data_IF_271270829759
#
_entry.id   IF_271270829759
#
_cell.length_a   1.000
_cell.length_b   1.000
_cell.length_c   1.000
_cell.angle_alpha   90.00
_cell.angle_beta   90.00
_cell.angle_gamma   90.00
#
_symmetry.space_group_name_H-M   'P 1'
#
loop_
_entity.id
_entity.type
_entity.pdbx_description
1 polymer ?
#
# COMPACT_ATOMS: atom_id res chain seq x y z
N UNK A 1 -19.44 25.68 -86.69
CA UNK A 1 -18.92 25.10 -85.21
C UNK A 1 -20.34 24.39 -84.15
N UNK A 2 -20.20 23.42 -85.06
CA UNK A 2 -21.45 22.56 -84.48
C UNK A 2 -20.67 21.44 -82.60
N UNK A 3 -22.07 21.65 -81.97
CA UNK A 3 -21.21 21.39 -80.45
C UNK A 3 -21.48 20.20 -80.22
N UNK A 4 -20.12 19.17 -79.78
CA UNK A 4 -20.09 18.10 -79.37
C UNK A 4 -20.92 17.15 -78.01
N UNK A 5 -21.81 16.40 -78.42
CA UNK A 5 -22.50 15.33 -77.80
C UNK A 5 -21.64 14.77 -76.21
N UNK A 6 -22.21 15.17 -75.08
CA UNK A 6 -22.00 14.42 -73.70
C UNK A 6 -23.11 13.24 -74.00
N UNK A 7 -22.26 11.87 -73.91
CA UNK A 7 -23.15 10.81 -73.92
C UNK A 7 -22.99 10.35 -71.71
N UNK A 8 -24.05 10.38 -71.37
CA UNK A 8 -24.27 9.73 -69.81
C UNK A 8 -24.23 8.91 -70.20
N UNK A 9 -23.58 7.76 -68.78
CA UNK A 9 -23.54 6.07 -68.64
C UNK A 9 -24.67 5.88 -67.76
N UNK A 10 -25.60 5.20 -67.88
CA UNK A 10 -26.46 4.50 -67.31
C UNK A 10 -25.85 3.59 -65.69
N UNK A 11 -26.70 4.14 -64.60
CA UNK A 11 -26.81 3.48 -63.40
C UNK A 11 -27.33 2.35 -63.10
N UNK A 12 -26.43 1.11 -62.66
CA UNK A 12 -27.02 -0.43 -62.65
C UNK A 12 -27.60 -0.53 -61.29
N UNK A 13 -28.63 -0.61 -61.31
CA UNK A 13 -29.49 -1.15 -59.82
C UNK A 13 -29.07 -2.25 -58.86
N UNK A 14 -28.43 -1.80 -58.18
CA UNK A 14 -27.54 -3.39 -57.43
C UNK A 14 -29.05 -3.99 -56.41
N UNK A 15 -29.48 -4.75 -56.97
CA UNK A 15 -30.60 -5.44 -56.14
C UNK A 15 -29.76 -6.13 -55.14
N UNK A 16 -30.68 -5.92 -53.92
CA UNK A 16 -30.32 -5.47 -52.21
C UNK A 16 -30.82 -6.96 -51.89
N UNK A 17 -29.53 -7.79 -51.03
CA UNK A 17 -30.40 -9.13 -50.90
C UNK A 17 -31.42 -8.38 -49.88
N UNK A 18 -32.36 -9.50 -49.15
CA UNK A 18 -33.58 -9.10 -48.45
C UNK A 18 -32.40 -9.25 -47.12
N UNK A 19 -33.28 -7.88 -46.34
CA UNK A 19 -32.89 -8.14 -45.09
C UNK A 19 -32.76 -8.57 -44.20
N UNK A 20 -31.58 -8.86 -43.25
CA UNK A 20 -31.56 -10.20 -42.25
C UNK A 20 -32.59 -10.18 -41.17
N UNK A 21 -32.88 -10.94 -40.32
CA UNK A 21 -33.99 -11.11 -39.28
C UNK A 21 -33.31 -10.01 -38.16
N UNK A 22 -31.75 -9.61 -38.21
CA UNK A 22 -31.28 -8.66 -37.23
C UNK A 22 -31.76 -7.32 -37.42
N UNK A 23 -31.20 -7.30 -39.14
CA UNK A 23 -32.04 -6.02 -39.78
C UNK A 23 -32.98 -5.67 -39.57
N UNK A 24 -34.15 -6.17 -39.33
CA UNK A 24 -35.50 -6.13 -39.43
C UNK A 24 -35.78 -5.70 -38.01
N UNK A 25 -35.07 -6.08 -36.86
CA UNK A 25 -35.15 -5.81 -35.39
C UNK A 25 -34.51 -4.60 -35.41
N UNK A 26 -33.59 -4.57 -36.15
CA UNK A 26 -32.76 -3.22 -35.49
C UNK A 26 -33.56 -1.95 -36.87
N UNK A 27 -34.22 -2.43 -37.37
CA UNK A 27 -35.18 -0.92 -38.02
C UNK A 27 -36.42 -0.80 -36.73
N UNK A 28 -36.29 -1.32 -35.97
CA UNK A 28 -37.66 -1.05 -34.74
C UNK A 28 -36.87 -0.53 -33.71
N UNK A 29 -35.59 -0.64 -33.67
CA UNK A 29 -34.46 0.72 -32.90
C UNK A 29 -34.70 1.55 -33.38
N UNK A 30 -34.74 2.59 -32.28
CA UNK A 30 -34.82 4.16 -32.85
C UNK A 30 -33.12 4.67 -32.89
N UNK A 31 -32.28 3.48 -33.51
CA UNK A 31 -31.12 3.86 -33.76
C UNK A 31 -30.21 4.00 -35.41
N UNK A 32 -29.85 5.11 -35.77
CA UNK A 32 -30.01 5.33 -37.23
C UNK A 32 -28.83 4.68 -37.88
N UNK A 33 -28.63 4.06 -38.88
CA UNK A 33 -27.68 2.66 -39.62
C UNK A 33 -26.53 3.43 -39.78
N UNK A 34 -26.25 4.54 -39.99
CA UNK A 34 -24.98 5.53 -39.99
C UNK A 34 -23.99 5.63 -38.66
N UNK A 35 -24.61 5.45 -37.80
CA UNK A 35 -24.08 5.94 -36.18
C UNK A 35 -22.85 5.01 -36.08
N UNK A 36 -22.29 4.96 -35.59
CA UNK A 36 -20.58 4.29 -34.71
C UNK A 36 -21.62 3.45 -33.33
N UNK A 37 -23.07 3.89 -33.08
CA UNK A 37 -23.65 3.47 -31.98
C UNK A 37 -24.22 2.40 -32.89
N UNK A 38 -24.65 2.23 -33.69
CA UNK A 38 -25.49 1.10 -34.54
C UNK A 38 -24.65 -0.43 -34.90
N UNK A 39 -23.43 -0.32 -35.16
CA UNK A 39 -22.48 -1.45 -35.11
C UNK A 39 -22.78 -2.37 -33.79
N UNK A 40 -22.16 -1.02 -32.38
CA UNK A 40 -22.31 -1.70 -31.17
C UNK A 40 -23.44 -2.30 -30.90
N UNK A 41 -24.59 -1.57 -31.27
CA UNK A 41 -26.22 -1.92 -31.16
C UNK A 41 -26.77 -3.61 -31.70
N UNK A 42 -25.98 -3.90 -33.07
CA UNK A 42 -26.08 -4.80 -33.84
C UNK A 42 -25.33 -5.86 -33.24
N UNK A 43 -24.20 -5.73 -32.41
CA UNK A 43 -23.46 -6.83 -31.79
C UNK A 43 -24.27 -7.18 -30.34
N UNK A 44 -24.88 -6.37 -29.80
CA UNK A 44 -25.28 -6.42 -28.39
C UNK A 44 -26.82 -7.48 -28.54
N UNK A 45 -27.82 -7.31 -29.64
CA UNK A 45 -28.46 -7.38 -30.15
C UNK A 45 -28.15 -9.03 -30.78
N UNK A 46 -27.18 -9.02 -30.79
CA UNK A 46 -26.53 -10.69 -31.42
C UNK A 46 -26.39 -11.54 -30.62
N UNK A 47 -25.60 -10.82 -29.55
CA UNK A 47 -24.88 -11.42 -28.38
C UNK A 47 -26.55 -11.81 -27.30
N UNK A 48 -27.32 -11.37 -27.45
CA UNK A 48 -28.21 -11.37 -26.76
C UNK A 48 -29.05 -13.14 -27.18
N UNK A 49 -29.52 -12.57 -28.40
CA UNK A 49 -30.14 -14.05 -29.78
C UNK A 49 -29.19 -15.24 -28.86
N UNK A 50 -27.93 -15.02 -29.09
CA UNK A 50 -27.27 -15.97 -28.81
C UNK A 50 -27.02 -16.79 -27.53
N UNK A 51 -27.50 -15.57 -26.45
CA UNK A 51 -27.28 -16.20 -25.44
C UNK A 51 -29.22 -17.01 -25.02
N UNK A 52 -29.72 -16.08 -25.61
CA UNK A 52 -31.13 -16.59 -25.10
C UNK A 52 -31.19 -17.94 -26.18
N UNK A 53 -30.78 -18.47 -26.91
CA UNK A 53 -30.87 -19.72 -28.08
C UNK A 53 -30.19 -20.88 -27.06
N UNK A 54 -29.31 -20.21 -26.19
CA UNK A 54 -28.43 -21.45 -25.29
C UNK A 54 -29.22 -21.48 -23.92
N UNK A 55 -30.36 -21.13 -23.87
CA UNK A 55 -30.99 -21.57 -22.57
C UNK A 55 -32.23 -21.93 -22.91
N UNK A 56 -32.84 -23.08 -22.11
CA UNK A 56 -33.66 -23.87 -22.43
C UNK A 56 -35.34 -23.08 -22.07
N UNK A 57 -35.55 -22.22 -21.90
CA UNK A 57 -36.69 -21.36 -21.54
C UNK A 57 -37.50 -20.86 -23.17
N UNK A 58 -37.86 -21.47 -23.48
CA UNK A 58 -38.54 -20.66 -24.62
C UNK A 58 -40.27 -20.22 -24.39
N UNK A 59 -40.59 -20.07 -23.45
CA UNK A 59 -42.02 -19.94 -23.38
C UNK A 59 -42.17 -18.57 -22.48
N UNK A 60 -41.31 -17.85 -21.71
CA UNK A 60 -41.02 -16.34 -21.01
C UNK A 60 -41.41 -14.82 -21.62
N UNK A 61 -42.07 -13.95 -21.61
CA UNK A 61 -41.97 -13.10 -22.39
C UNK A 61 -40.74 -12.31 -22.20
N UNK A 62 -39.81 -11.93 -22.90
CA UNK A 62 -38.38 -10.93 -22.75
C UNK A 62 -39.01 -9.59 -21.38
N UNK A 63 -38.39 -9.99 -20.20
CA UNK A 63 -38.73 -8.96 -19.34
C UNK A 63 -36.78 -8.13 -19.30
N UNK A 64 -37.20 -7.34 -18.84
CA UNK A 64 -36.50 -6.11 -18.43
C UNK A 64 -35.08 -7.12 -17.51
N UNK A 65 -36.20 -7.74 -16.28
CA UNK A 65 -35.47 -8.92 -15.51
C UNK A 65 -34.53 -10.35 -16.07
N UNK A 66 -35.07 -10.08 -17.03
CA UNK A 66 -34.12 -11.30 -17.52
C UNK A 66 -32.45 -11.05 -18.76
N UNK A 67 -32.88 -9.54 -19.05
CA UNK A 67 -31.67 -8.89 -19.09
C UNK A 67 -30.63 -8.33 -17.90
N UNK A 68 -31.40 -8.05 -17.07
CA UNK A 68 -30.71 -7.42 -15.60
C UNK A 68 -30.02 -9.11 -14.83
N UNK A 69 -30.64 -10.38 -15.38
CA UNK A 69 -30.32 -11.32 -14.80
C UNK A 69 -28.77 -11.73 -15.56
N UNK A 70 -29.02 -11.28 -16.62
CA UNK A 70 -28.06 -12.01 -17.91
C UNK A 70 -26.68 -10.88 -17.30
N UNK A 71 -26.96 -9.59 -17.32
CA UNK A 71 -25.88 -8.40 -16.38
C UNK A 71 -25.06 -8.86 -15.67
N UNK A 72 -26.07 -9.39 -14.52
CA UNK A 72 -26.07 -9.71 -12.96
C UNK A 72 -25.01 -11.12 -13.27
N UNK A 73 -25.02 -11.68 -14.15
CA UNK A 73 -24.16 -13.41 -14.46
C UNK A 73 -22.73 -12.88 -15.03
N UNK A 74 -22.78 -11.93 -16.53
CA UNK A 74 -21.75 -11.00 -16.37
C UNK A 74 -20.47 -10.72 -15.57
N UNK A 75 -21.67 -9.72 -14.58
CA UNK A 75 -20.60 -9.03 -13.48
C UNK A 75 -20.08 -10.01 -12.23
N UNK A 76 -20.97 -11.02 -12.56
CA UNK A 76 -20.33 -11.95 -11.39
C UNK A 76 -19.40 -12.52 -11.71
N UNK A 77 -19.22 -13.45 -13.16
CA UNK A 77 -17.82 -13.81 -13.70
C UNK A 77 -16.74 -12.40 -13.95
N UNK A 78 -17.07 -11.25 -14.24
CA UNK A 78 -15.91 -10.73 -14.68
C UNK A 78 -15.43 -10.17 -13.02
N UNK A 79 -16.16 -10.09 -11.81
CA UNK A 79 -16.08 -9.77 -10.85
C UNK A 79 -14.68 -10.90 -10.26
N UNK A 80 -15.08 -11.99 -10.82
CA UNK A 80 -14.08 -13.18 -10.09
C UNK A 80 -12.65 -13.05 -10.88
N UNK A 81 -13.33 -12.74 -12.41
CA UNK A 81 -11.89 -12.51 -13.19
C UNK A 81 -11.03 -11.61 -12.73
N UNK A 82 -11.54 -10.77 -11.99
CA UNK A 82 -10.82 -8.92 -11.88
C UNK A 82 -10.39 -9.53 -10.48
N UNK A 83 -11.26 -9.98 -9.17
CA UNK A 83 -10.77 -10.32 -8.11
C UNK A 83 -9.15 -11.15 -8.13
N UNK A 84 -9.12 -12.34 -9.33
CA UNK A 84 -7.91 -13.01 -9.46
C UNK A 84 -6.71 -12.42 -10.06
N UNK A 85 -6.90 -11.45 -10.87
CA UNK A 85 -5.93 -9.86 -11.14
C UNK A 85 -5.18 -9.40 -10.01
N UNK A 86 -6.19 -8.96 -9.46
CA UNK A 86 -6.28 -7.72 -8.15
C UNK A 86 -5.51 -8.68 -7.05
N UNK A 87 -6.32 -9.82 -6.48
CA UNK A 87 -5.49 -10.04 -5.58
C UNK A 87 -3.88 -11.22 -5.80
N UNK A 88 -3.42 -10.80 -7.39
CA UNK A 88 -2.27 -11.26 -7.65
C UNK A 88 -1.28 -10.71 -6.74
N UNK A 89 -0.31 -11.45 -6.21
CA UNK A 89 0.65 -11.29 -5.49
C UNK A 89 1.94 -10.44 -5.97
N UNK A 90 1.88 -10.22 -7.33
CA UNK A 90 2.90 -9.29 -7.68
C UNK A 90 1.72 -7.83 -8.35
N UNK A 91 0.81 -8.25 -8.48
CA UNK A 91 -0.05 -6.71 -8.47
C UNK A 91 -0.20 -6.04 -7.37
N UNK A 92 -0.44 -7.11 -6.07
CA UNK A 92 -0.73 -6.07 -5.02
C UNK A 92 0.63 -5.29 -4.53
N UNK A 93 1.81 -6.42 -4.28
CA UNK A 93 2.93 -5.50 -4.11
C UNK A 93 3.41 -4.27 -4.62
N UNK A 94 2.57 -4.03 -5.90
CA UNK A 94 2.69 -3.18 -7.24
C UNK A 94 2.23 -2.05 -6.56
N UNK A 95 0.42 -2.49 -6.48
CA UNK A 95 -0.29 -1.35 -6.09
C UNK A 95 0.10 -1.12 -4.24
N UNK A 96 0.17 -1.82 -3.80
CA UNK A 96 0.51 -1.08 -2.16
C UNK A 96 1.77 -0.52 -2.19
N UNK A 97 2.85 -0.48 -2.87
CA UNK A 97 3.52 0.32 -3.14
C UNK A 97 3.39 1.80 -3.56
N UNK A 98 2.55 1.88 -4.84
CA UNK A 98 2.01 2.85 -5.27
C UNK A 98 1.31 3.66 -4.65
N UNK A 99 0.34 2.97 -3.90
CA UNK A 99 -0.67 3.45 -3.03
C UNK A 99 -0.31 4.18 -1.83
N UNK A 100 0.60 3.83 -1.42
CA UNK A 100 0.98 4.14 0.02
C UNK A 100 2.27 5.49 0.08
N UNK A 101 2.99 5.49 -1.72
CA UNK A 101 3.66 6.87 -1.91
C UNK A 101 2.57 7.64 -2.55
N UNK A 102 1.11 7.42 -2.70
CA UNK A 102 0.60 8.10 -3.23
C UNK A 102 -0.38 9.02 -1.69
N UNK A 103 -0.02 8.07 -0.84
CA UNK A 103 -0.77 8.52 0.35
C UNK A 103 -0.39 9.59 1.50
N UNK A 104 1.25 9.03 1.16
CA UNK A 104 2.54 10.10 1.74
C UNK A 104 2.31 11.67 1.32
N UNK A 105 2.23 11.07 -0.13
CA UNK A 105 2.18 12.68 -1.04
C UNK A 105 1.50 13.19 -1.07
N UNK A 106 0.02 12.96 -0.75
CA UNK A 106 -1.69 13.36 -0.52
C UNK A 106 -1.45 14.24 0.75
N UNK A 107 -0.82 13.41 1.93
CA UNK A 107 -0.33 13.88 3.55
C UNK A 107 0.72 14.66 3.71
N UNK A 108 1.47 14.90 2.51
CA UNK A 108 2.78 15.46 2.94
C UNK A 108 2.50 17.38 1.89
N UNK A 109 2.16 18.39 2.87
CA UNK A 109 2.07 19.56 1.96
C UNK A 109 3.11 19.86 1.56
N UNK A 110 3.71 20.06 0.31
CA UNK A 110 4.73 20.39 -0.84
C UNK A 110 4.66 22.00 -0.56
N UNK A 111 4.09 22.80 -0.12
CA UNK A 111 3.95 24.08 -0.36
C UNK A 111 4.96 24.43 0.88
N UNK A 112 5.22 23.73 1.63
CA UNK A 112 5.67 23.77 2.99
C UNK A 112 6.89 23.28 2.85
N UNK A 113 8.10 23.57 1.95
CA UNK A 113 9.08 22.99 1.48
C UNK A 113 9.62 21.74 1.81
N UNK A 114 8.43 21.15 1.41
CA UNK A 114 8.82 19.54 1.82
C UNK A 114 8.93 18.80 0.27
N UNK A 115 9.92 18.13 -0.26
CA UNK A 115 10.44 17.08 -1.21
C UNK A 115 10.45 15.59 -0.90
N UNK A 116 9.85 15.29 -1.46
CA UNK A 116 9.49 13.41 -1.83
C UNK A 116 10.53 13.00 -2.88
N UNK A 117 11.59 12.39 -2.69
CA UNK A 117 12.45 11.73 -3.79
C UNK A 117 12.26 10.25 -3.38
N UNK A 118 11.92 9.69 -4.98
CA UNK A 118 11.71 8.73 -4.94
C UNK A 118 12.57 7.73 -5.61
N UNK A 119 12.92 6.79 -5.22
CA UNK A 119 14.49 5.61 -5.51
C UNK A 119 13.96 4.16 -5.65
N UNK A 120 13.96 3.46 -6.92
CA UNK A 120 13.72 2.29 -7.43
C UNK A 120 14.42 1.63 -7.09
N UNK A 121 14.50 0.46 -5.74
CA UNK A 121 15.79 -0.69 -5.83
C UNK A 121 14.86 -1.48 -5.08
N UNK A 122 15.14 -3.05 -5.21
CA UNK A 122 15.19 -3.99 -4.51
C UNK A 122 15.50 -4.54 -3.76
N UNK A 123 15.24 -5.23 -2.32
CA UNK A 123 15.63 -5.53 -1.43
C UNK A 123 17.22 -6.58 -1.27
N UNK A 124 17.03 -6.87 -2.51
CA UNK A 124 18.49 -7.98 -2.74
C UNK A 124 19.24 -6.87 -3.59
N UNK A 125 19.03 -6.30 -4.52
CA UNK A 125 19.95 -5.19 -5.27
C UNK A 125 20.27 -4.29 -4.18
N UNK A 126 19.63 -3.67 -3.26
CA UNK A 126 20.76 -3.01 -2.41
C UNK A 126 21.83 -3.77 -1.39
N UNK A 127 21.30 -5.09 -1.21
CA UNK A 127 22.08 -5.69 -0.26
C UNK A 127 23.61 -6.16 -1.27
N UNK A 128 23.41 -6.39 -2.41
CA UNK A 128 24.34 -6.64 -3.34
C UNK A 128 25.33 -5.34 -4.04
N UNK A 129 24.93 -4.54 -3.67
CA UNK A 129 25.50 -3.26 -4.05
C UNK A 129 26.54 -2.94 -2.58
N UNK A 130 25.74 -3.44 -1.59
CA UNK A 130 26.98 -3.26 -0.60
C UNK A 130 28.11 -4.31 -0.23
N UNK A 131 27.66 -5.38 -0.92
CA UNK A 131 28.38 -6.50 -0.91
C UNK A 131 29.52 -6.66 -2.04
N UNK A 132 29.09 -5.57 -3.14
CA UNK A 132 30.05 -5.14 -4.30
C UNK A 132 30.72 -4.02 -3.78
N UNK A 133 30.39 -3.19 -2.74
CA UNK A 133 31.22 -1.87 -2.75
C UNK A 133 32.39 -1.85 -1.55
N UNK A 134 33.55 -2.05 -1.70
CA UNK A 134 34.83 -2.44 -0.65
C UNK A 134 34.37 -1.85 0.46
N UNK A 135 34.38 -0.57 0.96
CA UNK A 135 33.77 0.42 1.56
C UNK A 135 32.21 1.10 1.50
N UNK A 136 31.47 0.83 3.06
CA UNK A 136 30.06 1.03 2.76
C UNK A 136 29.87 2.98 2.15
N UNK A 137 31.27 3.25 2.55
CA UNK A 137 31.25 5.02 1.82
C UNK A 137 31.51 5.23 -0.04
N UNK A 138 31.40 3.75 -0.86
CA UNK A 138 31.78 4.16 -1.93
C UNK A 138 30.02 3.13 -2.50
N UNK A 139 29.36 2.52 -1.46
CA UNK A 139 27.95 2.20 -2.28
C UNK A 139 27.06 3.12 -2.99
N UNK A 140 26.32 2.78 -3.83
CA UNK A 140 25.62 3.24 -4.51
C UNK A 140 24.34 4.11 -3.63
N UNK A 141 23.77 3.60 -2.77
CA UNK A 141 22.78 3.54 -1.78
C UNK A 141 23.57 4.79 -0.56
N UNK A 142 25.12 4.61 -0.24
CA UNK A 142 25.78 5.83 0.18
C UNK A 142 25.88 7.34 -0.52
N UNK A 143 26.34 7.08 -1.63
CA UNK A 143 26.19 8.53 -3.10
C UNK A 143 24.43 9.08 -2.88
N UNK A 144 23.67 8.11 -2.94
CA UNK A 144 22.00 8.99 -3.13
C UNK A 144 21.93 9.72 -1.96
N UNK A 145 21.90 8.68 -0.64
CA UNK A 145 21.63 9.77 0.99
C UNK A 145 22.36 10.73 1.64
N UNK A 146 23.72 10.36 1.08
CA UNK A 146 24.98 11.42 1.64
C UNK A 146 25.52 12.00 0.93
N UNK A 147 26.06 11.71 0.03
CA UNK A 147 26.92 12.49 -1.41
C UNK A 147 26.19 13.85 -1.95
N UNK A 148 25.15 13.10 -2.68
CA UNK A 148 24.08 13.78 -3.40
C UNK A 148 23.31 14.98 -2.79
N UNK A 149 23.41 14.88 -0.80
CA UNK A 149 22.60 15.85 -0.64
C UNK A 149 23.34 16.46 0.47
N UNK A 150 23.68 15.92 1.42
CA UNK A 150 24.35 16.02 3.28
C UNK A 150 25.79 16.71 2.64
N UNK A 151 26.57 16.06 1.62
CA UNK A 151 28.00 15.91 1.69
C UNK A 151 28.45 16.91 0.02
N UNK A 152 26.82 17.65 -0.21
CA UNK A 152 27.42 18.36 -1.69
C UNK A 152 27.22 19.79 -1.03
N UNK A 153 28.18 20.61 -1.45
CA UNK A 153 27.92 22.04 -1.42
C UNK A 153 26.83 22.94 -1.99
N UNK A 154 26.33 23.10 -0.87
CA UNK A 154 24.66 23.72 -0.77
C UNK A 154 23.96 22.66 -1.60
N UNK A 155 23.87 21.65 -1.56
CA UNK A 155 22.62 20.43 -1.12
C UNK A 155 21.55 20.39 -0.34
N UNK A 156 20.83 19.85 -0.59
CA UNK A 156 19.69 19.43 0.31
C UNK A 156 19.60 18.53 1.43
N UNK A 157 19.85 17.99 2.79
CA UNK A 157 20.13 17.08 3.39
C UNK A 157 18.85 16.25 3.39
N UNK A 158 18.60 14.94 2.95
CA UNK A 158 17.80 13.64 3.08
C UNK A 158 17.31 13.70 4.70
N UNK A 159 16.21 13.96 4.75
CA UNK A 159 15.58 14.12 6.24
C UNK A 159 15.68 12.56 6.97
N UNK A 160 14.95 12.04 6.21
CA UNK A 160 14.27 10.32 6.57
C UNK A 160 14.51 9.29 5.35
N UNK A 161 14.82 8.50 5.70
CA UNK A 161 14.60 7.38 4.21
C UNK A 161 13.39 6.54 4.67
N UNK A 162 12.74 6.03 3.90
CA UNK A 162 11.74 5.88 4.27
C UNK A 162 11.95 4.24 2.74
N UNK A 163 12.02 2.90 3.78
CA UNK A 163 12.25 1.57 3.51
C UNK A 163 10.62 1.10 2.74
N UNK A 164 10.29 0.63 1.76
CA UNK A 164 9.61 -0.07 1.49
C UNK A 164 9.66 -1.66 1.45
N UNK A 165 10.23 -2.16 2.60
CA UNK A 165 10.38 -3.31 2.62
C UNK A 165 9.69 -4.50 4.11
N UNK A 166 9.76 -5.46 4.20
CA UNK A 166 9.04 -6.27 5.07
C UNK A 166 10.00 -7.35 5.78
N UNK A 167 11.06 -6.60 6.69
CA UNK A 167 12.20 -7.35 7.02
C UNK A 167 11.85 -8.60 7.62
N UNK A 168 12.49 -9.58 7.75
CA UNK A 168 12.53 -10.83 8.27
C UNK A 168 13.72 -11.42 9.06
N UNK A 169 13.92 -12.16 10.20
CA UNK A 169 14.78 -12.39 10.56
C UNK A 169 15.66 -13.40 10.45
N UNK A 170 16.27 -13.02 9.05
CA UNK A 170 17.20 -13.74 8.27
C UNK A 170 18.56 -12.70 7.98
N UNK A 171 19.24 -13.96 7.74
CA UNK A 171 21.28 -13.17 7.73
C UNK A 171 21.00 -12.12 7.19
N UNK A 172 20.48 -12.52 5.76
CA UNK A 172 20.72 -10.85 4.51
C UNK A 172 20.24 -9.95 5.33
N UNK A 173 18.91 -9.91 6.06
CA UNK A 173 17.75 -8.81 5.83
C UNK A 173 18.92 -8.43 7.27
N UNK A 174 19.43 -8.86 8.27
CA UNK A 174 20.08 -8.28 9.20
C UNK A 174 21.20 -7.39 9.15
N UNK A 175 22.21 -8.15 7.94
CA UNK A 175 23.15 -7.89 7.17
C UNK A 175 23.22 -6.32 6.33
N UNK A 176 22.26 -6.19 5.88
CA UNK A 176 21.36 -5.26 5.14
C UNK A 176 20.86 -4.24 5.93
N UNK A 177 20.33 -4.99 6.99
CA UNK A 177 19.65 -3.63 8.53
C UNK A 177 21.29 -2.97 9.11
N UNK A 178 22.29 -3.58 9.44
CA UNK A 178 23.21 -3.22 9.61
C UNK A 178 24.20 -2.28 8.64
N UNK A 179 24.07 -2.59 7.29
CA UNK A 179 24.83 -1.63 6.74
C UNK A 179 24.14 -0.24 6.55
N UNK A 180 22.76 -0.06 6.46
CA UNK A 180 21.62 1.08 6.20
C UNK A 180 22.05 1.69 7.37
N UNK A 181 21.56 0.84 8.53
CA UNK A 181 21.92 1.90 9.98
C UNK A 181 23.58 2.73 9.78
N UNK A 182 24.70 2.21 9.62
CA UNK A 182 25.89 2.59 9.37
C UNK A 182 26.02 4.04 8.02
N UNK A 183 24.88 3.65 7.43
CA UNK A 183 25.29 4.74 6.38
C UNK A 183 23.85 6.24 6.54
N UNK A 184 23.02 5.48 7.30
CA UNK A 184 21.96 7.00 8.38
C UNK A 184 22.57 7.35 9.06
N UNK A 185 23.64 6.54 9.98
CA UNK A 185 24.04 7.64 10.72
C UNK A 185 25.21 8.38 10.43
N UNK A 186 25.91 7.94 9.29
CA UNK A 186 26.81 8.95 8.79
C UNK A 186 26.21 10.16 8.18
N UNK A 187 25.02 9.94 7.49
CA UNK A 187 23.77 10.68 7.07
C UNK A 187 23.26 11.79 8.46
N UNK A 188 23.02 11.25 9.29
CA UNK A 188 22.10 11.76 10.38
C UNK A 188 20.65 11.69 10.17
N UNK A 189 20.21 10.67 9.18
CA UNK A 189 19.03 10.62 8.36
C UNK A 189 18.26 8.86 8.96
N UNK A 190 17.36 9.17 9.68
CA UNK A 190 16.88 7.97 10.25
C UNK A 190 16.40 6.98 9.14
N UNK A 191 16.52 5.29 9.30
CA UNK A 191 15.54 4.71 7.88
C UNK A 191 14.26 4.48 8.96
N UNK A 192 13.15 4.49 8.14
CA UNK A 192 12.41 4.08 8.60
C UNK A 192 11.60 2.69 7.53
N UNK A 193 11.28 1.90 8.42
CA UNK A 193 11.08 0.49 7.46
C UNK A 193 9.81 -0.47 8.10
N UNK A 194 9.23 -1.68 7.98
CA UNK A 194 8.48 -2.52 8.49
C UNK A 194 9.04 -3.77 9.00
N UNK A 195 8.85 -4.64 9.24
CA UNK A 195 9.08 -5.93 9.87
C UNK A 195 7.58 -7.01 9.09
N UNK A 196 8.19 -8.15 8.89
CA UNK A 196 6.94 -8.68 8.45
C UNK A 196 6.49 -9.79 9.67
N UNK A 197 5.44 -10.28 9.69
CA UNK A 197 4.74 -11.14 10.52
C UNK A 197 5.89 -12.20 11.40
N UNK A 198 6.76 -12.72 9.68
CA UNK A 198 7.55 -13.79 10.07
C UNK A 198 8.66 -13.54 11.48
N UNK A 199 8.91 -12.38 10.84
CA UNK A 199 9.82 -11.78 12.17
C UNK A 199 9.65 -12.20 13.51
N UNK A 200 8.19 -12.29 14.12
CA UNK A 200 7.83 -12.63 15.24
C UNK A 200 7.79 -14.37 15.67
N UNK A 201 7.96 -15.03 14.06
CA UNK A 201 7.85 -16.37 13.79
C UNK A 201 6.16 -16.95 13.98
N UNK A 202 5.63 -15.53 13.14
CA UNK A 202 4.13 -15.75 13.14
C UNK A 202 4.02 -16.09 11.48
N UNK A 203 2.97 -16.43 10.82
CA UNK A 203 2.44 -16.90 9.64
C UNK A 203 1.85 -15.76 9.51
N UNK A 204 0.86 -15.08 10.45
CA UNK A 204 -0.01 -13.71 10.48
C UNK A 204 -0.44 -13.16 11.43
N UNK A 205 -0.22 -12.10 11.30
CA UNK A 205 -0.05 -10.63 11.77
C UNK A 205 -1.54 -11.14 13.01
N UNK A 206 -2.18 -11.46 12.85
CA UNK A 206 -3.30 -11.89 13.61
C UNK A 206 -3.26 -12.71 14.59
N UNK A 207 -1.96 -13.47 14.83
CA UNK A 207 -1.77 -14.18 15.88
C UNK A 207 -0.76 -13.80 17.03
N UNK A 208 -0.70 -12.46 16.20
CA UNK A 208 0.39 -11.40 17.43
C UNK A 208 -0.31 -11.29 19.23
N UNK A 209 -1.65 -11.52 18.92
CA UNK A 209 -2.12 -11.30 20.41
C UNK A 209 -2.16 -12.72 21.11
N UNK A 210 -1.97 -13.45 20.65
CA UNK A 210 -1.30 -14.64 21.17
C UNK A 210 -0.63 -15.52 21.70
N UNK A 211 1.00 -14.51 21.14
CA UNK A 211 2.34 -14.70 22.27
C UNK A 211 1.85 -13.81 23.70
N UNK A 212 2.19 -14.54 24.84
CA UNK A 212 2.14 -13.83 26.02
C UNK A 212 3.19 -12.84 26.43
N UNK A 213 4.33 -13.27 25.97
CA UNK A 213 6.14 -12.33 26.06
C UNK A 213 6.45 -12.15 25.10
N UNK A 214 6.33 -11.04 24.18
CA UNK A 214 7.45 -11.02 23.04
C UNK A 214 8.61 -10.60 23.19
N UNK A 215 9.47 -10.05 24.60
CA UNK A 215 10.78 -10.52 24.08
C UNK A 215 11.44 -11.71 24.42
N UNK A 216 10.50 -12.49 24.94
CA UNK A 216 11.19 -14.26 25.39
C UNK A 216 11.28 -14.58 23.71
N UNK A 217 10.72 -14.02 23.21
CA UNK A 217 11.29 -14.79 21.64
C UNK A 217 12.35 -14.23 21.30
N UNK A 218 12.85 -13.11 21.32
CA UNK A 218 14.25 -12.43 21.02
C UNK A 218 15.19 -12.98 21.45
N UNK A 219 15.08 -13.73 22.66
CA UNK A 219 15.93 -13.97 23.51
C UNK A 219 16.42 -15.32 22.75
N UNK A 220 15.72 -15.97 22.04
CA UNK A 220 15.98 -17.44 21.21
C UNK A 220 17.34 -17.09 20.68
N UNK A 221 18.34 -18.48 20.30
CA UNK A 221 19.76 -18.08 19.34
C UNK A 221 19.54 -17.48 18.14
N UNK A 222 18.17 -17.68 17.52
CA UNK A 222 17.80 -17.71 16.47
C UNK A 222 17.58 -15.77 16.66
N UNK A 223 17.91 -15.08 16.97
CA UNK A 223 17.40 -13.42 17.60
C UNK A 223 18.78 -13.00 17.74
N UNK A 224 20.24 -13.73 17.69
CA UNK A 224 21.39 -13.68 18.11
C UNK A 224 21.92 -12.19 17.47
N UNK A 225 21.72 -12.40 15.94
CA UNK A 225 21.97 -11.22 15.27
C UNK A 225 21.39 -10.29 15.19
N UNK A 226 19.81 -10.32 15.83
CA UNK A 226 18.86 -9.17 16.11
C UNK A 226 19.33 -8.27 17.30
N UNK A 227 19.79 -8.72 18.18
CA UNK A 227 20.24 -8.47 19.65
C UNK A 227 21.93 -8.00 19.26
N UNK A 228 22.57 -8.68 18.05
CA UNK A 228 23.24 -7.97 18.10
C UNK A 228 23.57 -6.51 17.24
N UNK A 229 22.82 -6.23 16.82
CA UNK A 229 22.30 -5.12 15.63
C UNK A 229 21.52 -3.64 16.93
N UNK A 230 20.66 -4.63 17.40
CA UNK A 230 20.35 -3.77 18.72
C UNK A 230 21.59 -3.19 19.26
N UNK A 231 22.36 -3.81 20.10
CA UNK A 231 23.21 -3.41 20.81
C UNK A 231 24.64 -2.67 19.93
N UNK A 232 24.35 -2.35 18.99
CA UNK A 232 24.91 -1.14 17.86
C UNK A 232 24.64 0.28 17.88
N UNK A 233 25.72 0.76 17.98
CA UNK A 233 25.42 2.56 17.96
C UNK A 233 24.81 3.03 17.24
N UNK A 234 25.41 2.24 15.77
CA UNK A 234 24.29 3.08 15.00
C UNK A 234 22.54 2.95 14.89
N UNK A 235 22.00 2.16 15.48
CA UNK A 235 20.93 1.40 15.47
C UNK A 235 20.10 1.95 15.98
N UNK A 236 20.42 3.61 16.28
CA UNK A 236 19.61 4.76 17.03
C UNK A 236 19.05 5.05 15.68
N UNK A 237 19.14 5.33 14.62
CA UNK A 237 18.96 5.71 13.24
C UNK A 237 17.80 4.32 12.84
N UNK A 238 18.16 3.18 12.88
CA UNK A 238 16.74 2.48 12.63
C UNK A 238 15.55 2.37 13.24
N UNK A 239 14.28 2.83 12.41
CA UNK A 239 13.00 2.74 12.79
C UNK A 239 12.07 1.43 12.32
N UNK A 240 11.83 0.72 13.06
CA UNK A 240 11.34 -0.73 12.70
C UNK A 240 9.51 -0.74 13.17
N UNK A 241 8.90 -0.95 12.26
CA UNK A 241 7.52 -0.13 12.47
C UNK A 241 6.21 -1.69 12.59
N UNK A 242 5.64 -1.76 12.96
CA UNK A 242 4.52 -2.69 12.64
C UNK A 242 3.36 -2.37 13.60
N UNK A 243 2.16 -3.39 12.77
CA UNK A 243 1.74 -3.87 11.84
C UNK A 243 1.34 -3.47 10.98
N UNK A 244 1.06 -4.42 9.69
CA UNK A 244 0.45 -3.53 8.54
C UNK A 244 -0.96 -3.01 8.67
N UNK A 245 -1.06 -1.89 7.60
CA UNK A 245 -2.13 -0.61 7.45
C UNK A 245 -3.23 -0.98 6.48
N UNK A 246 -4.82 -0.83 6.37
CA UNK A 246 -5.49 -0.86 5.30
C UNK A 246 -5.66 0.67 4.34
N UNK A 247 -4.79 0.03 3.18
CA UNK A 247 -4.83 1.61 2.13
C UNK A 247 -5.91 1.51 1.31
N UNK A 248 -6.69 0.85 1.24
CA UNK A 248 -8.17 0.82 0.28
C UNK A 248 -9.32 -0.31 0.88
N UNK A 249 -10.81 0.69 0.53
CA UNK A 249 -11.62 -0.14 0.76
C UNK A 249 -11.66 -1.20 -0.12
N UNK A 250 -12.67 -2.23 -0.19
CA UNK A 250 -12.68 -3.46 -1.29
C UNK A 250 -13.54 -2.53 -1.81
N UNK A 251 -13.50 -2.50 -3.39
CA UNK A 251 -14.64 -2.44 -4.29
C UNK A 251 -15.81 -3.00 -3.99
N UNK A 252 -17.10 -1.88 -3.95
CA UNK A 252 -18.57 -2.51 -3.35
C UNK A 252 -19.14 -1.73 -4.38
N UNK A 253 -20.54 -1.94 -5.07
CA UNK A 253 -21.02 -1.12 -5.60
C UNK A 253 -21.46 0.23 -4.58
N UNK A 254 -21.70 -0.43 -3.41
CA UNK A 254 -22.31 0.91 -2.74
C UNK A 254 -21.80 2.04 -1.73
N UNK A 255 -20.44 1.22 -1.26
CA UNK A 255 -19.18 2.12 -0.37
C UNK A 255 -18.10 2.52 -1.78
N UNK A 256 -17.63 2.05 -2.27
CA UNK A 256 -16.81 1.86 -3.61
C UNK A 256 -17.18 1.55 -4.68
N UNK A 257 -17.40 2.47 -5.69
CA UNK A 257 -18.06 1.42 -7.00
C UNK A 257 -17.15 1.76 -7.74
N UNK A 258 -17.32 0.88 -8.75
CA UNK A 258 -16.54 1.39 -10.17
C UNK A 258 -17.16 1.87 -11.18
N UNK A 259 -16.71 2.59 -12.22
CA UNK A 259 -17.55 3.38 -13.15
C UNK A 259 -18.36 2.47 -14.03
N UNK A 260 -17.47 1.66 -14.26
CA UNK A 260 -17.76 0.64 -16.05
C UNK A 260 -18.69 -0.80 -16.06
N UNK A 261 -18.52 -1.07 -14.35
CA UNK A 261 -19.64 -2.08 -14.33
C UNK A 261 -19.71 -2.50 -12.70
N UNK A 262 -20.81 -3.08 -12.50
CA UNK A 262 -21.06 -3.62 -10.64
C UNK A 262 -19.86 -4.59 -10.41
N UNK A 263 -18.61 -3.81 -9.68
CA UNK A 263 -17.62 -5.15 -9.15
C UNK A 263 -17.67 -5.31 -7.73
N UNK A 264 -18.53 -5.99 -7.38
CA UNK A 264 -18.06 -6.37 -5.77
C UNK A 264 -16.91 -7.39 -5.31
N UNK A 265 -15.84 -7.17 -5.31
CA UNK A 265 -14.62 -7.42 -4.26
C UNK A 265 -14.77 -8.73 -3.51
N UNK A 266 -14.25 -10.29 -3.78
CA UNK A 266 -14.51 -11.04 -2.47
C UNK A 266 -13.32 -10.59 -1.59
N UNK A 267 -13.43 -10.35 -0.68
CA UNK A 267 -12.37 -10.63 0.41
C UNK A 267 -12.95 -11.44 1.31
N UNK A 268 -13.87 -11.96 1.56
CA UNK A 268 -14.11 -12.86 2.91
C UNK A 268 -13.44 -14.26 2.78
N UNK A 269 -12.27 -14.62 2.16
CA UNK A 269 -12.01 -16.26 1.96
C UNK A 269 -10.67 -16.01 2.82
N UNK A 270 -9.44 -14.73 2.61
CA UNK A 270 -8.58 -14.68 2.99
C UNK A 270 -8.24 -13.22 3.75
N UNK A 271 -7.33 -12.84 4.50
CA UNK A 271 -7.05 -12.15 5.23
C UNK A 271 -6.53 -11.23 4.37
N UNK A 272 -5.44 -11.73 3.70
CA UNK A 272 -4.47 -10.98 2.63
C UNK A 272 -4.90 -10.75 1.30
N UNK A 273 -6.11 -10.80 0.84
CA UNK A 273 -7.13 -10.21 -0.59
C UNK A 273 -7.45 -8.84 -0.18
N UNK A 274 -7.08 -8.10 1.05
CA UNK A 274 -6.77 -6.84 1.14
C UNK A 274 -5.64 -5.91 0.92
N UNK A 275 -5.61 -4.91 0.43
CA UNK A 275 -4.62 -4.53 0.38
C UNK A 275 -4.06 -3.80 1.39
N UNK A 276 -2.97 -4.34 2.11
CA UNK A 276 -1.88 -3.98 3.33
C UNK A 276 -1.46 -2.66 2.63
N UNK A 277 -0.84 -1.95 3.15
CA UNK A 277 0.25 -0.99 3.66
C UNK A 277 1.16 -1.00 4.20
N UNK A 278 2.54 -0.69 4.30
CA UNK A 278 3.69 -1.00 5.19
C UNK A 278 3.58 0.56 6.04
N UNK A 279 3.20 0.73 7.59
CA UNK A 279 3.29 1.21 8.48
C UNK A 279 3.98 2.71 8.32
N UNK A 280 5.66 2.31 7.66
CA UNK A 280 6.69 3.04 7.83
C UNK A 280 6.27 4.27 6.95
N UNK A 281 5.23 4.40 5.51
CA UNK A 281 4.36 5.06 5.07
C UNK A 281 3.77 6.31 6.18
N UNK A 282 3.18 5.80 6.76
CA UNK A 282 1.74 6.33 8.10
C UNK A 282 2.73 7.54 8.85
N UNK A 283 4.28 6.66 9.48
CA UNK A 283 5.46 7.37 10.15
C UNK A 283 5.65 8.47 9.47
N UNK A 284 6.48 8.38 8.40
CA UNK A 284 6.75 9.46 7.22
C UNK A 284 5.87 10.20 6.69
N UNK A 285 4.28 10.11 7.14
CA UNK A 285 2.98 11.29 6.82
C UNK A 285 2.95 11.92 8.01
N UNK A 286 3.32 11.69 9.27
CA UNK A 286 3.54 12.09 10.89
C UNK A 286 4.76 13.34 10.71
N UNK A 287 5.68 12.90 9.95
CA UNK A 287 6.89 13.45 10.15
C UNK A 287 7.21 14.17 9.37
N UNK A 288 6.28 14.71 7.82
CA UNK A 288 6.17 15.65 7.03
C UNK A 288 4.59 16.39 7.76
N UNK A 289 4.00 16.12 8.22
CA UNK A 289 2.89 17.17 9.11
C UNK A 289 3.64 17.98 10.03
N UNK A 290 4.17 17.56 11.02
CA UNK A 290 5.00 17.89 11.91
C UNK A 290 5.93 19.23 11.78
N UNK A 291 6.49 18.85 10.43
CA UNK A 291 7.57 19.80 9.59
C UNK A 291 6.75 20.64 9.21
N UNK A 292 5.46 20.35 8.12
CA UNK A 292 4.79 21.45 8.17
C UNK A 292 4.40 22.41 8.86
N UNK A 293 4.18 21.87 9.76
CA UNK A 293 3.82 22.59 11.20
C UNK A 293 4.70 23.61 12.07
N UNK A 294 5.51 23.04 12.43
CA UNK A 294 6.70 23.62 13.18
C UNK A 294 7.84 23.43 12.96
N UNK A 295 8.40 23.21 10.89
CA UNK A 295 9.58 23.01 10.54
C UNK A 295 10.68 22.18 11.93
N UNK A 296 10.01 21.43 12.91
CA UNK A 296 10.84 20.12 13.13
C UNK A 296 10.10 19.30 13.59
N UNK A 297 10.52 17.93 13.49
CA UNK A 297 9.91 16.91 13.68
C UNK A 297 10.10 15.88 15.30
N UNK A 298 9.90 16.64 16.34
CA UNK A 298 9.34 15.98 17.38
C UNK A 298 8.26 15.26 17.52
N UNK A 299 6.89 16.02 17.01
CA UNK A 299 5.91 15.65 17.31
C UNK A 299 5.00 14.52 16.27
N UNK A 300 5.50 13.40 16.59
CA UNK A 300 5.36 12.25 15.62
C UNK A 300 4.51 11.20 16.69
N UNK A 301 4.25 11.53 17.83
CA UNK A 301 3.89 10.19 18.55
C UNK A 301 2.65 11.16 19.49
N UNK A 302 1.85 10.20 20.11
CA UNK A 302 0.72 10.66 20.77
C UNK A 302 -0.35 11.31 20.30
N UNK A 303 -1.67 10.58 20.92
CA UNK A 303 -2.89 11.07 19.91
C UNK A 303 -3.10 12.66 19.75
N UNK A 304 -2.96 13.01 20.30
CA UNK A 304 -3.15 14.81 20.60
C UNK A 304 -1.50 15.24 19.90
N UNK A 305 -0.65 14.72 20.20
CA UNK A 305 0.52 15.23 19.69
C UNK A 305 1.44 15.46 18.44
N UNK A 306 0.62 15.48 17.14
CA UNK A 306 0.97 14.68 16.13
C UNK A 306 1.21 13.21 15.57
N UNK A 307 1.50 12.15 16.64
CA UNK A 307 1.16 10.77 16.14
C UNK A 307 -0.06 9.92 15.64
N UNK A 308 -1.11 11.16 15.74
CA UNK A 308 -2.24 10.37 15.37
C UNK A 308 -2.38 10.15 13.90
N UNK A 309 -2.78 9.09 13.17
CA UNK A 309 -3.40 9.00 11.83
C UNK A 309 -4.81 9.17 11.73
N UNK A 310 -5.23 9.88 11.07
CA UNK A 310 -6.85 9.94 10.61
C UNK A 310 -7.05 9.40 9.14
N UNK A 311 -8.60 9.11 8.95
CA UNK A 311 -8.88 8.85 7.79
C UNK A 311 -8.54 7.29 7.53
N UNK A 312 -8.46 6.54 8.22
CA UNK A 312 -8.40 5.32 8.04
C UNK A 312 -9.31 4.58 7.24
N UNK A 313 -8.76 3.63 6.36
CA UNK A 313 -9.87 2.47 5.40
C UNK A 313 -10.94 1.87 6.62
N UNK A 314 -11.95 1.72 7.10
CA UNK A 314 -12.85 1.21 7.43
C UNK A 314 -14.24 0.27 6.82
N UNK A 315 -13.62 -1.25 6.43
CA UNK A 315 -14.59 -1.62 5.50
C UNK A 315 -15.72 -2.72 6.97
N UNK A 316 -17.21 -2.17 6.21
CA UNK A 316 -18.15 -2.69 7.51
C UNK A 316 -18.44 -4.36 6.26
N UNK A 317 -18.64 -5.65 6.80
CA UNK A 317 -19.08 -6.47 6.84
C UNK A 317 -19.53 -7.26 7.55
N UNK A 318 -20.64 -8.14 6.98
CA UNK A 318 -21.30 -9.11 8.10
C UNK A 318 -20.87 -10.23 9.01
N UNK A 319 -21.07 -10.48 9.69
CA UNK A 319 -20.34 -11.41 10.05
C UNK A 319 -21.29 -12.25 11.28
N UNK A 320 -21.85 -13.69 11.05
CA UNK A 320 -22.73 -14.42 12.22
C UNK A 320 -23.95 -13.21 12.74
N UNK A 321 -24.56 -12.74 11.29
CA UNK A 321 -25.52 -12.07 11.68
C UNK A 321 -25.81 -10.48 11.87
N UNK A 322 -24.15 -10.41 12.49
CA UNK A 322 -24.04 -8.67 12.43
C UNK A 322 -22.93 -7.92 11.69
N UNK A 323 -23.24 -6.54 11.72
CA UNK A 323 -22.54 -5.79 10.98
C UNK A 323 -21.41 -5.30 11.82
N UNK A 324 -20.40 -6.35 11.76
CA UNK A 324 -18.65 -5.63 11.94
C UNK A 324 -17.88 -5.27 11.18
N UNK A 325 -17.11 -4.04 11.55
CA UNK A 325 -16.18 -2.89 11.33
C UNK A 325 -15.29 -4.05 11.73
N UNK A 326 -14.27 -4.15 10.19
CA UNK A 326 -12.86 -4.94 9.83
C UNK A 326 -11.85 -3.58 10.62
N UNK A 327 -10.96 -4.16 11.12
CA UNK A 327 -9.85 -3.02 11.93
C UNK A 327 -9.16 -2.91 10.49
N UNK A 328 -8.52 -1.41 10.59
CA UNK A 328 -8.01 -0.67 9.75
C UNK A 328 -6.60 -1.26 10.27
N UNK A 329 -6.14 -1.60 11.38
CA UNK A 329 -5.00 -2.52 11.53
C UNK A 329 -5.10 -4.03 11.48
N UNK A 330 -4.39 -4.57 11.29
CA UNK A 330 -4.31 -6.00 10.93
C UNK A 330 -4.54 -6.94 12.42
N UNK A 331 -3.89 -6.19 13.56
CA UNK A 331 -4.38 -6.29 15.00
C UNK A 331 -4.78 -5.24 15.88
N UNK A 332 -5.40 -5.36 17.05
CA UNK A 332 -5.71 -4.81 17.96
C UNK A 332 -4.70 -4.86 18.98
N UNK A 333 -3.95 -3.80 19.15
CA UNK A 333 -2.57 -3.87 20.12
C UNK A 333 -3.00 -3.60 20.80
N UNK A 334 -3.17 -3.88 21.78
CA UNK A 334 -3.78 -3.55 23.42
C UNK A 334 -2.00 -2.26 24.16
N UNK A 335 -2.50 -1.29 25.18
CA UNK A 335 -1.55 -0.81 25.52
C UNK A 335 -0.27 -1.32 25.91
N UNK A 336 -0.73 -2.46 27.18
CA UNK A 336 0.87 -3.42 27.49
C UNK A 336 1.38 -4.13 26.54
N UNK A 337 1.02 -4.41 25.49
CA UNK A 337 1.49 -4.82 24.02
C UNK A 337 2.50 -4.14 23.51
N UNK A 338 2.09 -2.54 23.58
CA UNK A 338 2.23 -1.52 22.85
C UNK A 338 4.10 -1.08 23.60
N UNK A 339 3.93 -0.97 24.37
CA UNK A 339 4.67 -0.83 25.31
C UNK A 339 5.72 -2.23 25.33
N UNK A 340 5.46 -3.59 25.79
CA UNK A 340 6.01 -4.61 25.10
C UNK A 340 7.12 -4.31 24.02
N UNK A 341 6.51 -3.97 23.34
CA UNK A 341 7.11 -4.04 21.27
C UNK A 341 8.14 -2.83 21.50
N UNK A 342 7.16 -1.53 22.36
CA UNK A 342 8.43 -0.14 22.34
C UNK A 342 9.49 -0.67 23.13
N UNK A 343 9.68 -1.67 24.07
CA UNK A 343 10.77 -1.72 25.00
C UNK A 343 11.79 -2.46 23.76
N UNK A 344 11.37 -3.59 22.88
CA UNK A 344 12.13 -4.36 22.16
C UNK A 344 12.28 -3.66 20.74
N UNK A 345 12.09 -2.35 20.96
CA UNK A 345 12.68 -1.41 19.35
C UNK A 345 11.66 -1.48 18.45
N UNK A 346 10.35 -1.72 18.48
CA UNK A 346 9.45 -1.35 17.53
C UNK A 346 8.40 0.11 17.86
N UNK A 347 8.16 0.60 16.33
CA UNK A 347 7.39 1.32 16.67
C UNK A 347 5.69 0.96 15.88
N UNK A 348 5.10 0.94 17.19
CA UNK A 348 3.96 -0.17 16.65
C UNK A 348 2.79 0.91 16.40
N UNK A 349 1.42 0.66 15.40
CA UNK A 349 0.82 1.42 14.91
C UNK A 349 -0.45 0.87 16.03
N UNK A 350 -1.43 1.79 17.01
CA UNK A 350 -2.27 1.05 17.73
C UNK A 350 -3.48 1.74 16.71
N UNK A 351 -4.88 1.44 17.59
CA UNK A 351 -6.17 1.57 16.53
C UNK A 351 -6.98 1.92 17.42
N UNK A 352 -7.66 2.70 17.67
CA UNK A 352 -8.43 3.19 18.74
C UNK A 352 -9.80 2.64 18.36
N UNK A 353 -10.45 1.85 19.21
CA UNK A 353 -11.29 0.76 19.27
C UNK A 353 -12.69 1.22 18.32
N UNK A 354 -13.37 0.89 17.00
CA UNK A 354 -14.73 2.03 16.77
C UNK A 354 -14.82 2.91 16.03
N UNK A 355 -13.20 3.65 15.88
CA UNK A 355 -13.13 4.26 14.79
C UNK A 355 -12.23 4.41 13.95
N UNK A 356 -12.01 5.44 12.83
CA UNK A 356 -11.32 5.06 11.80
C UNK A 356 -9.68 5.55 11.92
N UNK A 357 -9.60 5.78 13.51
CA UNK A 357 -7.86 6.67 14.08
C UNK A 357 -7.52 5.55 14.36
N UNK A 358 -5.70 5.46 13.93
CA UNK A 358 -5.30 5.33 15.04
C UNK A 358 -4.00 6.33 15.22
N UNK A 359 -2.97 5.31 16.28
CA UNK A 359 -1.95 6.15 16.91
C UNK A 359 -0.43 5.29 17.12
N UNK A 360 0.24 6.49 16.98
CA UNK A 360 1.68 5.79 16.89
C UNK A 360 2.24 6.17 18.90
N UNK A 361 2.06 5.20 19.57
CA UNK A 361 2.35 6.39 21.09
C UNK A 361 3.76 6.27 21.59
N UNK A 362 4.80 5.13 20.98
CA UNK A 362 6.02 5.83 21.10
C UNK A 362 6.48 5.35 19.70
N UNK A 363 7.55 6.26 19.38
CA UNK A 363 8.62 5.99 18.29
C UNK A 363 10.23 5.54 19.01
N UNK A 364 10.41 4.45 19.42
CA UNK A 364 11.56 3.81 19.95
C UNK A 364 12.66 3.81 18.27
N UNK A 365 14.37 3.94 18.65
CA UNK A 365 14.61 3.25 17.39
C UNK A 365 14.76 1.50 18.28
N UNK A 366 15.49 0.85 16.81
CA UNK A 366 15.67 -0.38 17.42
C UNK A 366 16.96 -0.32 18.51
N UNK A 367 17.48 0.73 18.84
CA UNK A 367 18.98 0.36 19.94
C UNK A 367 18.01 0.20 21.01
N UNK A 368 18.74 -0.66 21.91
CA UNK A 368 18.75 -1.04 23.15
C UNK A 368 19.30 -0.21 23.81
N UNK A 369 18.84 0.23 24.57
CA UNK A 369 19.47 1.57 25.94
C UNK A 369 20.79 0.70 26.46
N UNK A 370 21.99 1.52 26.73
CA UNK A 370 23.11 0.93 27.30
C UNK A 370 22.31 1.34 29.15
N UNK A 371 22.38 0.00 30.37
CA UNK A 371 22.30 -0.44 31.27
C UNK A 371 23.79 0.39 32.46
N UNK A 372 23.74 1.82 32.39
CA UNK A 372 24.94 2.53 33.09
C UNK A 372 24.78 2.48 34.76
N UNK A 373 25.94 2.06 35.59
CA UNK A 373 25.75 1.79 36.73
C UNK A 373 25.80 3.32 37.31
N UNK A 374 24.91 3.08 38.62
CA UNK A 374 24.45 4.52 39.34
C UNK A 374 25.76 5.71 39.68
N UNK A 375 26.48 5.33 39.30
CA UNK A 375 27.15 6.59 39.51
C UNK A 375 26.98 8.37 39.04
N UNK A 376 27.78 9.38 39.87
CA UNK A 376 27.58 10.62 39.64
C UNK A 376 28.13 10.92 37.66
N UNK A 377 29.03 10.87 37.75
CA UNK A 377 29.30 10.13 36.24
C UNK A 377 28.33 9.78 34.93
N UNK A 378 28.17 8.39 35.39
CA UNK A 378 27.25 7.87 34.63
C UNK A 378 25.66 8.32 34.53
N UNK A 379 25.42 9.25 35.59
CA UNK A 379 24.12 10.50 35.72
C UNK A 379 23.99 11.06 35.14
N UNK A 380 25.12 11.56 34.30
CA UNK A 380 25.14 12.99 33.68
C UNK A 380 25.55 11.94 31.52
N UNK A 381 25.70 10.73 31.55
CA UNK A 381 25.43 10.32 30.31
C UNK A 381 24.30 9.35 30.53
N UNK A 382 23.29 9.20 31.22
CA UNK A 382 22.09 8.45 31.24
C UNK A 382 21.59 8.94 30.04
N UNK A 383 21.13 8.73 29.09
CA UNK A 383 20.24 9.31 27.99
C UNK A 383 19.21 9.81 28.65
N UNK A 384 18.52 10.95 28.88
CA UNK A 384 17.10 11.45 29.63
C UNK A 384 16.01 11.04 28.75
N UNK A 385 16.00 10.40 27.67
CA UNK A 385 15.02 10.21 26.51
C UNK A 385 15.43 8.52 26.31
N UNK A 386 14.98 7.65 26.30
CA UNK A 386 14.41 6.03 25.90
C UNK A 386 14.86 6.15 24.69
N UNK A 387 15.63 5.77 23.81
CA UNK A 387 15.40 5.38 22.83
C UNK A 387 15.09 5.86 21.26
N UNK A 388 14.83 7.49 21.52
CA UNK A 388 13.79 8.17 20.84
C UNK A 388 14.69 8.45 19.46
N UNK A 389 14.04 7.96 18.05
CA UNK A 389 14.23 7.91 16.95
C UNK A 389 15.23 9.42 16.74
N UNK A 390 16.72 9.09 16.74
CA UNK A 390 17.60 10.65 16.38
C UNK A 390 17.32 11.15 14.97
N UNK A 391 16.43 12.28 14.82
CA UNK A 391 15.94 12.87 14.06
C UNK A 391 17.30 14.39 14.23
N UNK A 392 18.67 14.32 13.88
CA UNK A 392 19.17 15.17 14.85
C UNK A 392 19.63 16.18 13.31
N UNK A 393 18.91 16.14 12.38
CA UNK A 393 19.18 17.14 11.33
C UNK A 393 18.55 18.44 11.38
N UNK A 394 19.21 19.52 12.14
CA UNK A 394 18.82 20.39 11.55
C UNK A 394 18.30 20.87 10.02
N UNK A 395 17.13 20.63 9.73
CA UNK A 395 16.58 20.91 8.56
C UNK A 395 16.49 21.94 8.10
#
# INVERSE_FOLDING_TARGET
MSVKEDIAPVSASQTAAPPSLLDEIMAQTRVQPKSESYDITRQGVSAFIAAMLQGDSSAEPINILAVDAMIADIDARTSRQMDAIIHAPEFQELESLLRSLKLLVERADTRENIKVHFLNVTQEELLDDFEFAPEITQSAYYKHVYSSGYGQFGGEPVAAVIGNFAFKNTTPDMKLLKYISQVSAMAHSPFLSSVSSEFFGLDSWTELPGIKEPGAIFEGPAYSRWRALRESEDSRYLGLTAPRFLLRHPYSPDENPARTFRYHEDVSQSHESYLWGNTSFLLAANLAESFAKYRWCPNIIGPSSGGAVKDLPVHLYESMGQMQAKIPTEVLITDRREYELAEEGFITLTMRKGSDNACFFSANSVQKPKKFPKTPKARLRRPTINSALSCHTYL
#
